data_IF_213764257277
#
_entry.id   IF_213764257277
#
_cell.length_a   1.000
_cell.length_b   1.000
_cell.length_c   1.000
_cell.angle_alpha   90.00
_cell.angle_beta   90.00
_cell.angle_gamma   90.00
#
_symmetry.space_group_name_H-M   'P 1'
#
loop_
_entity.id
_entity.type
_entity.pdbx_description
1 polymer ?
#
# COMPACT_ATOMS: atom_id res chain seq x y z
N UNK A 1 -17.11 -19.80 5.52
CA UNK A 1 -17.41 -18.32 5.48
C UNK A 1 -16.47 -17.46 4.65
N UNK A 2 -16.64 -17.08 3.45
CA UNK A 2 -15.95 -16.13 2.31
C UNK A 2 -15.70 -14.88 3.17
N UNK A 3 -14.14 -14.76 2.65
CA UNK A 3 -13.57 -13.40 3.55
C UNK A 3 -13.87 -11.97 2.37
N UNK A 4 -13.82 -11.27 2.59
CA UNK A 4 -14.11 -9.83 1.75
C UNK A 4 -12.83 -9.77 0.60
N UNK A 5 -11.11 -10.61 1.45
CA UNK A 5 -9.72 -10.71 1.03
C UNK A 5 -10.31 -11.27 -0.62
N UNK A 6 -11.03 -13.02 0.23
CA UNK A 6 -10.93 -13.90 -1.27
C UNK A 6 -12.09 -13.49 -2.01
N UNK A 7 -13.05 -12.72 -1.84
CA UNK A 7 -14.24 -12.19 -2.71
C UNK A 7 -12.94 -11.50 -4.10
N UNK A 8 -12.36 -10.23 -3.58
CA UNK A 8 -11.26 -9.05 -4.25
C UNK A 8 -10.15 -10.29 -5.02
N UNK A 9 -9.79 -11.51 -4.37
CA UNK A 9 -8.80 -11.97 -4.92
C UNK A 9 -9.45 -12.78 -6.08
N UNK A 10 -10.54 -13.44 -5.84
CA UNK A 10 -11.26 -13.86 -7.38
C UNK A 10 -11.17 -13.30 -8.35
N UNK A 11 -11.43 -11.50 -8.21
CA UNK A 11 -12.16 -10.70 -9.01
C UNK A 11 -10.55 -10.16 -10.01
N UNK A 12 -9.64 -10.93 -9.69
CA UNK A 12 -8.43 -10.11 -10.13
C UNK A 12 -7.91 -10.70 -11.34
N UNK A 13 -7.38 -9.84 -11.77
CA UNK A 13 -6.03 -10.57 -13.45
C UNK A 13 -4.82 -11.30 -13.07
N UNK A 14 -4.31 -12.02 -13.46
CA UNK A 14 -3.22 -12.41 -13.36
C UNK A 14 -2.07 -11.57 -13.42
N UNK A 15 -2.28 -10.39 -14.44
CA UNK A 15 -1.39 -9.06 -14.15
C UNK A 15 -1.50 -8.37 -12.56
N UNK A 16 -3.00 -7.97 -12.41
CA UNK A 16 -3.20 -7.11 -11.39
C UNK A 16 -2.54 -8.03 -9.92
N UNK A 17 -2.80 -9.27 -10.12
CA UNK A 17 -1.81 -10.46 -8.83
C UNK A 17 -0.74 -9.95 -8.53
N UNK A 18 -0.13 -10.21 -10.00
CA UNK A 18 1.22 -9.94 -9.85
C UNK A 18 1.83 -8.25 -9.41
N UNK A 19 1.20 -7.54 -9.73
CA UNK A 19 1.39 -6.11 -9.97
C UNK A 19 1.53 -5.82 -8.05
N UNK A 20 0.39 -6.67 -7.79
CA UNK A 20 0.43 -6.46 -5.70
C UNK A 20 1.50 -6.69 -5.54
N UNK A 21 1.95 -7.80 -5.93
CA UNK A 21 3.58 -8.44 -5.05
C UNK A 21 4.53 -7.49 -4.86
N UNK A 22 4.42 -6.34 -5.56
CA UNK A 22 5.71 -5.04 -5.81
C UNK A 22 4.89 -3.72 -5.31
N UNK A 23 5.73 -2.78 -4.57
CA UNK A 23 5.30 -1.45 -4.77
C UNK A 23 4.98 -0.71 -5.75
N UNK A 24 4.02 0.15 -6.02
CA UNK A 24 3.93 1.39 -6.97
C UNK A 24 5.41 2.23 -6.97
N UNK A 25 5.98 2.24 -5.62
CA UNK A 25 7.17 3.24 -5.51
C UNK A 25 7.65 2.40 -4.16
N UNK A 26 8.53 3.00 -3.36
CA UNK A 26 9.58 2.78 -2.63
C UNK A 26 8.38 3.06 -1.31
N UNK A 27 7.62 3.92 -0.95
CA UNK A 27 6.42 3.76 -0.34
C UNK A 27 5.29 3.41 -0.17
N UNK A 28 4.78 2.98 -1.84
CA UNK A 28 3.39 2.80 -1.66
C UNK A 28 3.08 1.51 -2.50
N UNK A 29 2.04 1.05 -1.82
CA UNK A 29 1.71 -0.03 -2.91
C UNK A 29 0.80 -0.02 -4.96
N UNK A 30 0.76 -0.64 -5.30
CA UNK A 30 -0.17 -0.58 -6.61
C UNK A 30 -1.88 -0.56 -6.24
N UNK A 31 -2.55 0.41 -6.68
CA UNK A 31 -3.91 0.62 -6.27
C UNK A 31 -4.45 -0.35 -7.74
N UNK A 32 -6.23 -0.68 -7.58
CA UNK A 32 -6.27 -1.25 -8.55
C UNK A 32 -7.82 -0.90 -8.64
N UNK A 33 -7.97 0.57 -9.01
CA UNK A 33 -9.21 1.19 -9.37
C UNK A 33 -11.05 0.79 -9.61
N UNK A 34 -10.69 -0.56 -11.15
CA UNK A 34 -11.60 -1.35 -10.87
C UNK A 34 -12.15 -1.76 -9.66
N UNK A 35 -11.43 -2.18 -8.97
CA UNK A 35 -11.78 -2.99 -7.75
C UNK A 35 -11.95 -1.90 -6.60
N UNK A 36 -11.94 -1.02 -6.61
CA UNK A 36 -12.15 0.21 -5.54
C UNK A 36 -10.98 -0.13 -4.40
N UNK A 37 -9.71 -0.88 -4.64
CA UNK A 37 -8.46 -1.06 -4.34
C UNK A 37 -7.03 0.14 -3.95
N UNK A 38 -7.75 0.99 -2.69
CA UNK A 38 -6.81 2.02 -2.91
C UNK A 38 -5.24 1.73 -2.67
N UNK A 39 -4.05 3.34 -3.21
CA UNK A 39 -3.17 2.52 -2.51
C UNK A 39 -2.61 2.89 -1.28
N UNK A 40 -1.91 2.05 -0.62
CA UNK A 40 -1.26 1.87 1.02
C UNK A 40 -0.08 2.64 0.82
N UNK A 41 -0.38 3.27 1.71
CA UNK A 41 1.37 4.25 2.19
C UNK A 41 1.76 3.13 3.37
N UNK A 42 3.28 3.15 3.31
CA UNK A 42 3.30 2.98 4.41
C UNK A 42 4.82 3.59 4.88
N UNK A 43 5.37 3.30 5.82
CA UNK A 43 6.65 4.33 6.28
C UNK A 43 6.92 3.64 7.70
N UNK A 44 8.68 3.54 7.34
CA UNK A 44 9.41 3.22 8.29
C UNK A 44 9.03 3.77 10.23
N UNK A 45 9.46 3.22 11.28
CA UNK A 45 9.38 3.78 12.46
C UNK A 45 8.94 2.70 13.73
N UNK A 46 10.70 2.48 14.28
CA UNK A 46 10.27 1.71 15.32
C UNK A 46 10.22 3.06 16.41
N UNK A 47 10.23 3.67 16.01
CA UNK A 47 10.42 5.50 17.25
C UNK A 47 10.31 6.64 16.95
N UNK A 48 9.03 6.36 15.73
CA UNK A 48 8.10 7.70 15.36
C UNK A 48 8.06 7.34 14.24
N UNK A 49 7.18 8.16 13.18
CA UNK A 49 6.77 7.55 11.72
C UNK A 49 7.45 8.35 11.06
N UNK A 50 8.49 7.94 10.25
CA UNK A 50 9.43 9.12 9.23
C UNK A 50 8.50 9.64 7.96
N UNK A 51 7.39 8.86 7.19
CA UNK A 51 6.89 9.79 6.45
C UNK A 51 7.13 9.42 4.89
N UNK A 52 6.65 9.91 4.06
CA UNK A 52 6.86 10.01 2.61
C UNK A 52 8.50 10.30 2.28
N UNK A 53 8.73 10.84 2.42
CA UNK A 53 9.65 11.95 1.70
C UNK A 53 11.07 11.88 2.77
N UNK A 54 12.56 11.92 1.56
CA UNK A 54 13.42 11.71 2.73
C UNK A 54 13.79 13.05 2.44
N UNK A 55 12.92 14.04 2.27
CA UNK A 55 12.48 15.14 3.34
C UNK A 55 12.37 15.27 5.10
N UNK A 56 13.67 14.99 5.53
CA UNK A 56 13.00 15.25 7.02
C UNK A 56 12.35 16.63 7.40
N UNK A 57 11.25 16.92 7.35
CA UNK A 57 10.64 18.56 7.47
C UNK A 57 9.38 18.57 7.82
N UNK A 58 8.48 17.89 6.94
CA UNK A 58 6.92 18.06 6.53
C UNK A 58 6.08 16.70 7.32
N UNK A 59 6.74 15.26 7.36
CA UNK A 59 5.73 14.43 8.01
C UNK A 59 6.60 13.38 8.67
N UNK A 60 7.42 13.85 9.95
CA UNK A 60 7.83 13.17 10.58
C UNK A 60 6.95 13.22 11.92
N UNK A 61 6.65 12.74 13.08
CA UNK A 61 5.97 13.20 14.56
C UNK A 61 6.70 11.89 15.24
N UNK A 62 7.86 12.49 15.91
CA UNK A 62 8.09 11.27 17.37
C UNK A 62 6.91 11.26 18.19
N UNK A 63 6.67 9.95 19.09
CA UNK A 63 6.15 10.14 20.21
C UNK A 63 6.70 10.29 21.67
#
# INVERSE_FOLDING_TARGET
MTTKAETILASLTLAEKASLLAGADMWRTVAIERLNLPTIQVSDGPNGVRGMDDNIGETVMCF
#
